data_IF_812798680803
#
_entry.id   IF_812798680803
#
_cell.length_a   1.000
_cell.length_b   1.000
_cell.length_c   1.000
_cell.angle_alpha   90.00
_cell.angle_beta   90.00
_cell.angle_gamma   90.00
#
_symmetry.space_group_name_H-M   'P 1'
#
loop_
_entity.id
_entity.type
_entity.pdbx_description
1 polymer ?
#
# COMPACT_ATOMS: atom_id res chain seq x y z
N UNK A 1 -5.26 -15.95 -11.44
CA UNK A 1 -6.41 -16.67 -10.32
C UNK A 1 -6.78 -15.95 -9.18
N UNK A 2 -5.02 -16.01 -8.29
CA UNK A 2 -5.37 -15.07 -7.08
C UNK A 2 -5.64 -13.81 -6.87
N UNK A 3 -4.94 -12.80 -7.86
CA UNK A 3 -5.86 -11.77 -8.03
C UNK A 3 -6.77 -11.62 -8.02
N UNK A 4 -8.13 -12.21 -8.83
CA UNK A 4 -9.27 -11.89 -9.18
C UNK A 4 -10.06 -12.20 -7.34
N UNK A 5 -9.67 -13.01 -6.33
CA UNK A 5 -10.15 -13.51 -5.59
C UNK A 5 -9.47 -12.80 -4.30
N UNK A 6 -8.53 -12.12 -3.93
CA UNK A 6 -8.36 -11.00 -3.80
C UNK A 6 -8.85 -9.69 -3.74
N UNK A 7 -9.18 -9.57 -5.31
CA UNK A 7 -10.09 -8.23 -5.57
C UNK A 7 -10.95 -8.35 -4.91
N UNK A 8 -11.88 -9.91 -4.49
CA UNK A 8 -13.34 -9.80 -4.11
C UNK A 8 -13.19 -9.81 -3.08
N UNK A 9 -11.75 -10.61 -2.11
CA UNK A 9 -11.87 -9.92 -0.57
C UNK A 9 -11.64 -8.51 -0.10
N UNK A 10 -11.01 -7.87 -0.94
CA UNK A 10 -11.10 -6.81 -0.34
C UNK A 10 -12.40 -5.49 -0.70
N UNK A 11 -13.04 -5.96 -1.51
CA UNK A 11 -13.99 -5.47 -2.09
C UNK A 11 -15.27 -6.01 -0.51
N UNK A 12 -15.57 -7.15 -0.12
CA UNK A 12 -16.43 -7.87 0.44
C UNK A 12 -15.87 -7.45 2.04
N UNK A 13 -14.52 -6.96 2.20
CA UNK A 13 -13.80 -6.92 3.71
C UNK A 13 -12.97 -5.87 3.60
N UNK A 14 -13.40 -5.04 3.10
CA UNK A 14 -12.31 -3.82 2.86
C UNK A 14 -11.11 -3.46 3.80
N UNK A 15 -11.38 -3.69 5.29
CA UNK A 15 -10.70 -3.16 6.04
C UNK A 15 -9.53 -4.70 6.55
N UNK A 16 -10.00 -5.83 5.85
CA UNK A 16 -8.94 -6.74 6.15
C UNK A 16 -7.28 -6.60 5.25
N UNK A 17 -6.51 -6.02 6.04
CA UNK A 17 -5.34 -6.06 5.52
C UNK A 17 -5.13 -6.63 4.53
N UNK A 18 -4.65 -7.96 5.34
CA UNK A 18 -3.76 -9.17 4.78
C UNK A 18 -3.72 -9.50 3.68
N UNK A 19 -5.65 -8.84 3.04
CA UNK A 19 -5.61 -8.93 1.39
C UNK A 19 -4.94 -8.32 0.94
N UNK A 20 -4.96 -7.13 1.12
CA UNK A 20 -4.25 -5.74 0.61
C UNK A 20 -3.03 -6.31 0.54
N UNK A 21 -1.92 -6.96 1.30
CA UNK A 21 -0.51 -6.76 1.42
C UNK A 21 -0.32 -7.94 0.03
N UNK A 22 -1.30 -8.78 0.06
CA UNK A 22 -1.17 -9.87 -0.62
C UNK A 22 -1.18 -9.57 -1.93
N UNK A 23 -2.43 -9.00 -2.03
CA UNK A 23 -2.37 -8.27 -3.86
C UNK A 23 -1.29 -7.17 -3.99
N UNK A 24 -0.72 -6.43 -3.32
CA UNK A 24 0.55 -5.75 -3.58
C UNK A 24 1.84 -6.61 -4.09
N UNK A 25 2.12 -7.21 -3.34
CA UNK A 25 2.78 -8.26 -3.58
C UNK A 25 3.17 -9.15 -4.52
N UNK A 26 1.94 -9.11 -5.44
CA UNK A 26 1.39 -10.01 -6.56
C UNK A 26 1.65 -8.64 -7.67
N UNK A 27 2.19 -7.24 -7.41
CA UNK A 27 1.84 -6.31 -8.35
C UNK A 27 3.63 -5.91 -8.62
N UNK A 28 4.48 -6.76 -10.08
CA UNK A 28 5.78 -6.52 -10.32
C UNK A 28 6.11 -5.39 -10.79
N UNK A 29 4.81 -4.04 -10.99
CA UNK A 29 5.08 -3.01 -11.82
C UNK A 29 3.82 -1.90 -11.58
N UNK A 30 4.40 -0.75 -11.77
CA UNK A 30 3.24 0.36 -11.31
C UNK A 30 1.85 -0.05 -12.32
N UNK A 31 1.90 -0.38 -13.08
CA UNK A 31 1.20 -0.43 -14.43
C UNK A 31 0.11 -1.27 -14.15
N UNK A 32 0.40 -2.37 -13.36
CA UNK A 32 0.02 -3.80 -12.84
C UNK A 32 -1.17 -3.01 -11.49
N UNK A 33 -0.58 -2.02 -11.06
CA UNK A 33 -1.89 -1.75 -9.80
C UNK A 33 -3.20 -0.58 -10.61
N UNK A 34 -2.60 -0.09 -11.59
CA UNK A 34 -3.53 0.32 -12.49
C UNK A 34 -4.95 -0.12 -13.08
N UNK A 35 -4.34 -1.56 -13.30
CA UNK A 35 -5.44 -2.61 -13.91
C UNK A 35 -6.37 -3.03 -12.44
N UNK A 36 -5.80 -2.91 -11.28
CA UNK A 36 -6.98 -3.37 -10.33
C UNK A 36 -7.95 -3.11 -10.02
N UNK A 37 -9.34 -3.57 -10.06
CA UNK A 37 -10.73 -3.13 -9.31
C UNK A 37 -10.46 -3.46 -8.16
N UNK A 38 -10.60 -2.06 -7.38
CA UNK A 38 -10.34 -1.84 -6.09
C UNK A 38 -11.68 -1.33 -5.24
N UNK A 39 -11.94 -1.26 -4.14
CA UNK A 39 -12.74 -0.66 -3.49
C UNK A 39 -13.03 0.82 -3.47
N UNK A 40 -13.76 1.52 -3.87
CA UNK A 40 -13.21 3.35 -2.99
C UNK A 40 -13.13 2.82 -1.67
N UNK A 41 -12.53 3.02 -0.71
CA UNK A 41 -12.24 2.84 0.63
C UNK A 41 -11.02 3.86 1.07
N UNK A 42 -11.00 4.19 2.25
CA UNK A 42 -10.01 5.01 2.61
C UNK A 42 -8.61 3.92 2.82
N UNK A 43 -8.57 2.57 3.08
CA UNK A 43 -7.90 1.70 3.27
C UNK A 43 -7.07 1.35 1.52
N UNK A 44 -7.46 2.19 0.36
CA UNK A 44 -6.42 2.20 -0.74
C UNK A 44 -4.98 3.20 -0.35
N UNK A 45 -5.61 4.15 0.22
CA UNK A 45 -4.25 5.10 1.12
C UNK A 45 -3.00 4.40 1.42
N UNK A 46 -3.42 3.21 2.42
CA UNK A 46 -2.93 1.87 3.36
C UNK A 46 -1.80 1.44 1.77
N UNK A 47 -2.90 0.70 1.34
CA UNK A 47 -2.80 0.24 0.01
C UNK A 47 -1.66 0.92 -1.04
N UNK A 48 -1.69 1.59 -1.55
CA UNK A 48 -0.72 2.84 -1.91
C UNK A 48 0.56 3.25 -2.08
N UNK A 49 0.72 3.23 -0.43
CA UNK A 49 1.83 3.60 0.09
C UNK A 49 2.47 2.08 0.32
N UNK A 50 1.53 1.15 0.80
CA UNK A 50 2.89 -0.14 0.80
C UNK A 50 3.14 -0.73 -0.70
N UNK A 51 2.37 -0.52 -2.01
CA UNK A 51 2.60 -0.84 -2.87
C UNK A 51 3.90 -0.16 -3.43
N UNK A 52 4.01 0.92 -2.88
CA UNK A 52 4.81 1.82 -3.14
C UNK A 52 6.24 1.58 -2.77
N UNK A 53 6.29 0.81 -1.77
CA UNK A 53 7.64 0.48 -0.67
C UNK A 53 8.13 -0.85 -1.77
N UNK A 54 6.55 -1.89 -1.78
CA UNK A 54 7.32 -2.85 -2.48
C UNK A 54 7.96 -2.68 -4.06
N UNK A 55 7.17 -1.65 -4.72
CA UNK A 55 7.82 -1.74 -6.41
C UNK A 55 9.43 -0.53 -6.21
N UNK A 56 10.16 -0.84 -4.99
CA UNK A 56 11.15 0.76 -4.40
C UNK A 56 10.43 1.70 -4.95
N UNK A 57 9.72 2.54 -5.39
CA UNK A 57 9.08 3.86 -5.57
C UNK A 57 9.30 4.16 -4.52
N UNK A 58 10.36 4.70 -3.44
CA UNK A 58 10.63 5.51 -2.22
C UNK A 58 10.29 7.25 -2.53
N UNK A 59 10.23 7.86 -2.78
CA UNK A 59 9.67 8.85 -3.19
C UNK A 59 8.40 9.34 -2.95
N UNK A 60 7.59 8.41 -3.74
CA UNK A 60 6.09 8.11 -3.43
C UNK A 60 5.51 7.52 -2.43
N UNK A 61 6.28 6.85 -2.18
CA UNK A 61 5.81 5.77 -0.72
C UNK A 61 6.14 6.49 0.04
N UNK A 62 7.15 8.02 0.63
CA UNK A 62 6.90 8.47 1.33
C UNK A 62 6.22 9.70 1.64
N UNK A 63 5.87 10.17 0.33
CA UNK A 63 4.84 10.96 0.23
C UNK A 63 3.63 10.69 0.82
N UNK A 64 2.94 9.47 -0.20
CA UNK A 64 1.85 8.73 0.69
C UNK A 64 1.63 8.26 2.46
N UNK A 65 2.93 8.15 2.60
CA UNK A 65 3.13 8.07 4.21
C UNK A 65 3.10 9.46 4.83
N UNK A 66 3.88 10.22 4.54
CA UNK A 66 3.12 11.61 4.74
C UNK A 66 1.64 11.64 4.85
N UNK A 67 0.97 11.94 3.70
CA UNK A 67 -0.13 11.74 3.77
C UNK A 67 -1.11 11.82 5.10
N UNK A 68 -0.80 9.76 5.61
CA UNK A 68 -1.21 9.60 6.08
C UNK A 68 -1.05 10.12 7.46
N UNK A 69 0.11 10.22 8.08
CA UNK A 69 0.34 10.79 8.97
C UNK A 69 -0.10 12.31 9.44
N UNK A 70 0.09 12.99 8.32
CA UNK A 70 -0.94 14.11 8.27
C UNK A 70 -2.67 14.21 8.66
N UNK A 71 -3.30 12.65 8.35
CA UNK A 71 -4.15 12.70 8.20
C UNK A 71 -4.83 11.90 9.75
N UNK A 72 -4.08 12.28 10.38
CA UNK A 72 -3.75 11.65 12.09
C UNK A 72 -3.50 9.76 11.92
N UNK A 73 -2.65 9.77 11.67
CA UNK A 73 -1.90 7.86 11.33
C UNK A 73 -0.46 8.06 11.95
N UNK A 74 -0.16 9.55 12.43
CA UNK A 74 1.32 9.91 13.20
C UNK A 74 1.79 8.90 14.02
N UNK A 75 1.03 8.08 14.86
CA UNK A 75 1.37 7.32 16.08
C UNK A 75 1.09 5.94 15.54
N UNK A 76 1.23 5.20 14.15
CA UNK A 76 0.98 4.52 13.62
C UNK A 76 2.38 3.47 13.78
N UNK A 77 2.56 2.68 14.62
CA UNK A 77 3.77 1.57 14.71
C UNK A 77 4.50 1.22 12.91
N UNK A 78 3.10 0.66 12.40
CA UNK A 78 3.10 0.27 11.10
C UNK A 78 3.80 1.38 10.04
N UNK A 79 2.82 2.95 10.05
CA UNK A 79 3.44 3.72 9.30
C UNK A 79 5.20 4.60 9.59
N UNK A 80 4.70 4.05 10.83
CA UNK A 80 6.20 4.69 11.30
C UNK A 80 7.24 3.53 10.35
N UNK A 81 7.31 2.31 10.48
CA UNK A 81 8.27 1.15 10.39
C UNK A 81 8.48 1.24 8.94
N UNK A 82 7.45 1.52 7.74
CA UNK A 82 7.18 1.29 6.02
C UNK A 82 7.86 2.63 5.81
N UNK A 83 7.72 4.03 6.83
CA UNK A 83 8.62 5.19 6.28
C UNK A 83 9.86 4.93 6.47
N UNK A 84 10.63 3.93 7.70
CA UNK A 84 11.65 4.35 8.18
C UNK A 84 12.53 3.08 6.86
N UNK A 85 11.77 2.10 6.15
CA UNK A 85 11.95 0.94 5.07
C UNK A 85 12.21 1.91 3.89
N UNK A 86 11.05 3.10 3.63
CA UNK A 86 11.32 3.68 2.29
C UNK A 86 13.00 4.33 2.43
N UNK A 87 13.08 5.48 3.57
CA UNK A 87 13.94 6.37 3.69
C UNK A 87 15.41 5.24 3.87
N UNK A 88 15.46 4.24 4.38
CA UNK A 88 16.55 3.60 3.87
C UNK A 88 16.65 3.02 2.52
N UNK A 89 15.96 2.36 1.96
CA UNK A 89 15.65 1.97 0.36
C UNK A 89 16.06 3.23 -0.82
N UNK A 90 15.99 4.53 -0.02
CA UNK A 90 16.17 5.50 -0.74
C UNK A 90 17.74 6.09 -0.52
N UNK A 91 18.17 5.59 0.16
CA UNK A 91 19.91 5.46 0.87
C UNK A 91 20.76 4.58 0.07
N UNK A 92 20.25 3.52 -0.20
CA UNK A 92 20.85 2.65 -1.34
C UNK A 92 21.04 3.04 -2.10
#
# INVERSE_FOLDING_TARGET
>A
QAVTVLQSAVAAAPTLWAAWIELAGLANEYEALDSLQLPKHWMMYFFAAHAFVELKLSEQALEAYMALTNAGFEKSTYVTAQMAIAHHDRRG
#
